data_IF_786006801690
#
_entry.id   IF_786006801690
#
_cell.length_a   1.000
_cell.length_b   1.000
_cell.length_c   1.000
_cell.angle_alpha   90.00
_cell.angle_beta   90.00
_cell.angle_gamma   90.00
#
_symmetry.space_group_name_H-M   'P 1'
#
loop_
_entity.id
_entity.type
_entity.pdbx_description
1 polymer ?
#
# COMPACT_ATOMS: atom_id res chain seq x y z
N UNK A 1 -21.25 -35.77 26.10
CA UNK A 1 -21.11 -34.35 25.36
C UNK A 1 -19.28 -34.28 25.53
N UNK A 2 -18.63 -34.92 24.41
CA UNK A 2 -17.09 -34.46 23.91
C UNK A 2 -16.94 -33.19 23.51
N UNK A 3 -16.22 -32.54 24.24
CA UNK A 3 -15.70 -31.18 23.92
C UNK A 3 -14.97 -31.16 23.08
N UNK A 4 -14.97 -30.25 21.38
CA UNK A 4 -14.86 -30.15 20.93
C UNK A 4 -13.08 -29.85 20.90
N UNK A 5 -12.27 -30.45 20.53
CA UNK A 5 -10.67 -30.07 20.34
C UNK A 5 -10.38 -28.89 19.80
N UNK A 6 -9.38 -28.05 20.34
CA UNK A 6 -9.11 -26.75 20.55
C UNK A 6 -8.93 -26.24 19.27
N UNK A 7 -9.50 -25.01 18.49
CA UNK A 7 -9.08 -24.21 17.13
C UNK A 7 -7.14 -24.30 17.53
N UNK A 8 -6.72 -25.15 16.95
CA UNK A 8 -5.08 -24.90 16.12
C UNK A 8 -4.95 -23.27 16.23
N UNK A 9 -4.37 -22.40 17.60
CA UNK A 9 -3.98 -21.64 17.00
C UNK A 9 -3.13 -21.16 15.94
N UNK A 10 -2.31 -22.13 15.19
CA UNK A 10 -1.49 -22.27 14.57
C UNK A 10 -1.70 -22.05 13.10
N UNK A 11 -3.07 -21.94 12.38
CA UNK A 11 -2.86 -21.79 10.97
C UNK A 11 -3.37 -20.00 10.52
N UNK A 12 -4.04 -19.59 11.55
CA UNK A 12 -3.56 -18.08 11.11
C UNK A 12 -2.83 -17.13 11.74
N UNK A 13 -1.37 -17.86 12.70
CA UNK A 13 -0.57 -16.76 13.09
C UNK A 13 0.25 -16.95 12.18
N UNK A 14 0.44 -17.82 11.67
CA UNK A 14 1.56 -17.80 9.93
C UNK A 14 1.27 -16.52 9.14
N UNK A 15 0.38 -16.53 8.57
CA UNK A 15 -0.10 -15.47 7.47
C UNK A 15 -0.61 -14.40 8.12
N UNK A 16 -0.52 -14.17 9.20
CA UNK A 16 -0.61 -12.79 10.02
C UNK A 16 0.60 -12.03 10.78
N UNK A 17 1.70 -13.11 11.22
CA UNK A 17 3.08 -12.63 11.29
C UNK A 17 3.27 -12.56 10.33
N UNK A 18 3.60 -12.99 8.97
CA UNK A 18 4.22 -13.09 7.49
C UNK A 18 3.66 -11.64 7.11
N UNK A 19 2.43 -10.89 7.15
CA UNK A 19 2.12 -9.34 6.99
C UNK A 19 3.08 -8.72 8.05
N UNK A 20 2.30 -9.28 9.16
CA UNK A 20 3.22 -8.44 9.96
C UNK A 20 4.88 -7.56 9.89
N UNK A 21 5.64 -9.16 9.58
CA UNK A 21 6.78 -9.11 9.14
C UNK A 21 7.23 -8.45 8.10
N UNK A 22 6.04 -8.27 7.12
CA UNK A 22 6.29 -7.29 5.73
C UNK A 22 5.77 -6.19 5.99
N UNK A 23 5.07 -5.49 7.02
CA UNK A 23 4.99 -4.77 7.24
C UNK A 23 5.93 -3.43 8.06
N UNK A 24 6.46 -4.70 8.59
CA UNK A 24 7.77 -3.95 9.72
C UNK A 24 9.08 -4.27 8.81
N UNK A 25 9.19 -4.88 7.82
CA UNK A 25 10.22 -5.01 6.82
C UNK A 25 10.20 -3.37 5.85
N UNK A 26 8.42 -2.86 5.66
CA UNK A 26 8.25 -1.63 5.11
C UNK A 26 8.81 -0.40 6.04
N UNK A 27 8.68 -0.41 7.04
CA UNK A 27 8.85 0.29 7.87
C UNK A 27 10.29 0.64 7.74
N UNK A 28 10.89 -0.72 8.48
CA UNK A 28 12.32 -0.24 8.60
C UNK A 28 13.26 0.19 7.38
N UNK A 29 12.62 -0.10 5.89
CA UNK A 29 13.35 0.51 5.22
C UNK A 29 12.88 2.06 4.98
N UNK A 30 11.64 2.35 5.16
CA UNK A 30 11.63 3.60 4.81
C UNK A 30 11.85 4.38 6.37
N UNK A 31 12.61 4.18 7.30
CA UNK A 31 13.08 4.64 8.51
C UNK A 31 14.17 4.93 8.34
N UNK A 32 14.86 4.21 7.58
CA UNK A 32 16.55 3.62 7.38
C UNK A 32 17.12 5.27 6.41
N UNK A 33 17.42 5.93 7.05
CA UNK A 33 18.14 7.59 6.94
C UNK A 33 18.98 6.94 5.35
N UNK A 34 18.87 8.11 4.29
CA UNK A 34 19.20 7.64 3.09
C UNK A 34 21.15 6.63 3.03
N UNK A 35 21.20 5.89 2.34
CA UNK A 35 22.91 5.79 1.89
C UNK A 35 22.93 6.53 1.21
N UNK A 36 23.80 7.59 1.22
CA UNK A 36 24.77 8.79 0.96
C UNK A 36 25.47 8.32 -0.10
N UNK A 37 25.05 7.26 -1.28
CA UNK A 37 25.77 6.71 -2.57
C UNK A 37 26.61 7.99 -3.28
N UNK A 38 27.95 8.53 -2.50
CA UNK A 38 28.87 8.76 -3.28
C UNK A 38 29.15 8.09 -4.71
N UNK A 39 28.75 8.69 -5.74
CA UNK A 39 29.43 8.37 -6.81
C UNK A 39 30.83 8.72 -7.28
N UNK A 40 31.61 7.68 -7.01
CA UNK A 40 32.89 8.06 -7.38
C UNK A 40 33.35 7.92 -9.07
N UNK A 41 33.67 9.03 -9.60
CA UNK A 41 33.55 9.49 -10.89
C UNK A 41 34.57 8.33 -11.11
N UNK A 42 34.67 7.90 -11.93
CA UNK A 42 36.06 7.02 -12.42
C UNK A 42 36.47 7.52 -13.71
N UNK A 43 37.12 8.10 -13.53
CA UNK A 43 38.13 8.64 -15.05
C UNK A 43 38.69 7.74 -15.44
N UNK A 44 37.91 7.20 -16.35
CA UNK A 44 39.38 6.24 -17.56
C UNK A 44 39.44 7.36 -18.71
N UNK A 45 40.88 7.45 -18.62
CA UNK A 45 41.49 8.51 -20.11
C UNK A 45 42.25 7.49 -20.32
N UNK A 46 42.07 7.45 -22.28
CA UNK A 46 42.64 6.55 -22.77
C UNK A 46 42.65 7.47 -24.52
N UNK A 47 44.31 7.88 -24.91
CA UNK A 47 43.93 8.59 -25.93
C UNK A 47 44.28 8.38 -27.15
N UNK A 48 44.35 9.73 -27.97
CA UNK A 48 44.92 8.98 -29.51
C UNK A 48 44.37 8.50 -30.98
N UNK A 49 44.54 9.74 -31.92
CA UNK A 49 44.30 9.68 -32.98
C UNK A 49 43.09 10.54 -33.98
N UNK A 50 43.88 11.21 -34.60
CA UNK A 50 42.81 12.23 -35.54
C UNK A 50 41.76 11.54 -36.57
N UNK A 51 41.08 12.33 -36.73
CA UNK A 51 40.78 13.20 -38.47
C UNK A 51 39.21 13.73 -38.41
N UNK A 52 39.02 15.33 -38.63
CA UNK A 52 38.93 16.15 -39.13
C UNK A 52 37.34 15.81 -39.87
N UNK A 53 35.90 15.75 -39.35
CA UNK A 53 34.56 15.73 -40.60
C UNK A 53 33.78 16.69 -40.26
N UNK A 54 33.65 18.14 -40.13
CA UNK A 54 32.65 18.67 -40.29
C UNK A 54 31.22 18.16 -40.85
N UNK A 55 30.22 17.36 -40.57
CA UNK A 55 28.97 17.06 -40.27
C UNK A 55 27.84 18.14 -39.11
N UNK A 56 27.44 18.76 -39.66
CA UNK A 56 26.34 20.02 -39.28
C UNK A 56 25.27 19.23 -38.80
N UNK A 57 24.71 17.88 -38.14
CA UNK A 57 23.62 17.70 -38.19
C UNK A 57 22.76 18.62 -37.71
N UNK A 58 21.01 19.46 -37.88
CA UNK A 58 20.53 20.12 -37.35
C UNK A 58 19.71 19.21 -35.74
N UNK A 59 20.38 19.90 -34.60
CA UNK A 59 20.50 19.28 -33.24
C UNK A 59 19.19 18.59 -33.20
N UNK A 60 18.83 17.37 -33.50
CA UNK A 60 17.31 16.71 -32.71
C UNK A 60 17.42 17.19 -31.33
N UNK A 61 16.49 18.30 -30.68
CA UNK A 61 16.03 18.20 -29.43
C UNK A 61 15.79 17.22 -29.02
N UNK A 62 16.06 15.75 -28.31
CA UNK A 62 15.11 14.98 -27.68
C UNK A 62 14.81 15.73 -26.30
N UNK A 63 13.74 16.04 -25.75
CA UNK A 63 13.10 16.58 -24.72
C UNK A 63 13.17 14.92 -23.78
N UNK A 64 14.48 14.96 -22.73
CA UNK A 64 14.47 13.88 -21.94
C UNK A 64 13.26 14.56 -21.03
N UNK A 65 12.04 14.33 -20.65
CA UNK A 65 11.65 14.18 -19.90
C UNK A 65 12.06 13.26 -18.46
N UNK A 66 12.95 13.67 -17.67
CA UNK A 66 13.10 13.38 -16.17
C UNK A 66 12.33 13.42 -15.27
N UNK A 67 11.57 12.42 -14.90
CA UNK A 67 10.40 12.66 -14.07
C UNK A 67 11.45 12.75 -12.82
N UNK A 68 10.77 13.62 -11.94
CA UNK A 68 12.15 14.06 -10.58
C UNK A 68 12.10 12.24 -9.80
N UNK A 69 13.25 12.69 -8.79
CA UNK A 69 13.53 11.34 -8.04
C UNK A 69 12.45 11.44 -6.87
N UNK A 70 11.78 12.32 -6.38
CA UNK A 70 11.29 12.93 -5.12
C UNK A 70 9.61 12.08 -5.53
N UNK A 71 9.15 12.40 -6.99
CA UNK A 71 7.81 11.87 -7.12
C UNK A 71 8.23 10.13 -7.94
N UNK A 72 9.28 9.78 -8.27
CA UNK A 72 9.41 8.53 -8.43
C UNK A 72 9.32 7.42 -7.11
N UNK A 73 9.77 8.11 -5.89
CA UNK A 73 10.03 7.42 -5.08
C UNK A 73 8.51 7.43 -4.28
N UNK A 74 7.83 8.43 -4.38
CA UNK A 74 6.58 8.60 -3.54
C UNK A 74 5.56 7.61 -4.20
N UNK A 75 5.78 8.08 -5.66
CA UNK A 75 5.03 6.76 -6.30
C UNK A 75 5.65 4.77 -6.00
N UNK A 76 6.50 4.91 -5.72
CA UNK A 76 6.92 3.25 -5.11
C UNK A 76 6.10 3.01 -3.91
N UNK A 77 6.23 4.13 -2.76
CA UNK A 77 5.54 4.16 -1.48
C UNK A 77 4.41 3.75 -1.39
N UNK A 78 3.52 4.55 -2.30
CA UNK A 78 1.85 4.82 -2.04
C UNK A 78 1.50 3.02 -2.57
N UNK A 79 2.00 3.13 -3.94
CA UNK A 79 2.30 1.57 -4.53
C UNK A 79 2.52 0.27 -3.38
N UNK A 80 3.34 0.67 -3.01
CA UNK A 80 3.87 -0.51 -1.35
C UNK A 80 2.39 -0.52 -0.92
N UNK A 81 2.13 0.94 -0.34
CA UNK A 81 0.99 0.58 0.65
C UNK A 81 -0.29 0.27 -0.26
N UNK A 82 0.09 0.54 -1.29
CA UNK A 82 -1.66 0.04 -2.03
C UNK A 82 -1.63 -2.11 -1.67
N UNK A 83 -0.45 -2.10 -2.26
CA UNK A 83 0.10 -3.67 -2.34
C UNK A 83 -0.87 -4.57 -0.72
N UNK A 84 0.12 -3.57 -0.11
CA UNK A 84 0.04 -4.12 1.48
C UNK A 84 -1.68 -4.20 2.29
N UNK A 85 -2.75 -3.01 1.78
CA UNK A 85 -3.74 -2.56 1.92
C UNK A 85 -4.55 -4.26 1.13
N UNK A 86 -4.30 -4.26 -0.40
CA UNK A 86 -4.37 -4.92 -0.86
C UNK A 86 -4.71 -6.96 -0.14
N UNK A 87 -2.98 -7.12 0.46
CA UNK A 87 -3.09 -8.31 1.66
C UNK A 87 -4.21 -8.37 2.62
N UNK A 88 -3.90 -6.99 3.52
CA UNK A 88 -4.81 -7.10 4.58
C UNK A 88 -6.12 -6.98 4.02
N UNK A 89 -6.67 -6.80 3.54
CA UNK A 89 -8.07 -7.05 2.41
C UNK A 89 -8.59 -8.44 2.07
N UNK A 90 -7.88 -9.00 1.53
CA UNK A 90 -7.77 -10.09 1.11
C UNK A 90 -7.47 -11.38 2.43
N UNK A 91 -7.05 -11.09 3.58
CA UNK A 91 -6.74 -11.61 4.78
C UNK A 91 -8.32 -11.62 5.28
N UNK A 92 -9.15 -10.54 5.60
CA UNK A 92 -10.40 -9.92 5.92
C UNK A 92 -11.33 -10.96 5.59
N UNK A 93 -10.94 -11.03 4.31
CA UNK A 93 -12.32 -11.79 3.29
C UNK A 93 -12.36 -12.86 3.47
N UNK A 94 -11.03 -13.58 3.83
CA UNK A 94 -10.53 -14.86 4.11
C UNK A 94 -11.10 -15.32 5.64
N UNK A 95 -11.21 -14.13 6.02
CA UNK A 95 -11.62 -14.69 7.85
C UNK A 95 -13.35 -14.26 8.25
N UNK A 96 -13.76 -13.52 6.62
CA UNK A 96 -15.40 -13.55 6.65
C UNK A 96 -15.67 -14.77 6.27
N UNK A 97 -15.05 -15.16 5.03
CA UNK A 97 -15.23 -16.32 4.55
C UNK A 97 -15.71 -17.80 5.73
N UNK A 98 -14.44 -18.06 6.20
CA UNK A 98 -14.42 -18.95 7.15
C UNK A 98 -15.55 -18.75 7.99
N UNK A 99 -15.68 -17.74 8.37
CA UNK A 99 -16.74 -17.66 9.36
C UNK A 99 -18.44 -17.93 8.64
N UNK A 100 -18.44 -17.48 7.30
CA UNK A 100 -19.95 -18.27 6.79
C UNK A 100 -19.77 -19.58 6.52
N UNK A 101 -18.78 -20.04 6.21
CA UNK A 101 -18.61 -21.52 6.16
C UNK A 101 -18.62 -22.20 7.35
N UNK A 102 -18.64 -21.70 8.66
CA UNK A 102 -18.59 -22.52 10.00
C UNK A 102 -17.37 -23.49 10.11
N UNK A 103 -16.08 -22.96 9.50
CA UNK A 103 -14.93 -23.79 9.78
C UNK A 103 -14.36 -22.97 10.90
N UNK A 104 -14.51 -21.77 11.51
CA UNK A 104 -14.14 -21.56 12.52
C UNK A 104 -14.89 -20.85 13.79
N UNK A 105 -14.36 -20.91 14.82
CA UNK A 105 -15.89 -20.79 16.19
C UNK A 105 -15.82 -18.99 15.84
N UNK A 106 -16.61 -19.04 16.50
CA UNK A 106 -17.26 -17.24 17.32
C UNK A 106 -16.39 -16.38 17.59
N UNK A 107 -15.78 -17.22 18.50
CA UNK A 107 -15.22 -16.56 19.56
C UNK A 107 -13.44 -16.23 18.84
N UNK A 108 -13.18 -16.96 17.80
CA UNK A 108 -11.64 -16.88 17.13
C UNK A 108 -11.81 -15.73 16.34
N UNK A 109 -13.20 -15.88 15.64
CA UNK A 109 -13.30 -15.06 14.50
C UNK A 109 -13.37 -13.53 15.01
N UNK A 110 -13.83 -12.72 16.12
CA UNK A 110 -14.11 -12.38 16.86
C UNK A 110 -12.18 -11.05 17.17
N UNK A 111 -11.52 -12.37 17.76
CA UNK A 111 -10.15 -12.18 17.95
C UNK A 111 -9.62 -11.77 16.49
N UNK A 112 -9.47 -12.60 16.05
CA UNK A 112 -8.78 -12.09 14.14
C UNK A 112 -9.67 -10.94 13.75
N UNK A 113 -10.67 -10.86 13.58
CA UNK A 113 -11.04 -9.45 13.09
C UNK A 113 -10.64 -8.17 13.19
N UNK A 114 -10.44 -8.44 15.06
CA UNK A 114 -10.06 -7.19 15.93
C UNK A 114 -8.64 -7.37 15.31
N UNK A 115 -7.47 -8.05 15.65
CA UNK A 115 -6.16 -8.28 14.76
C UNK A 115 -6.22 -7.25 13.77
N UNK A 116 -7.22 -7.82 12.71
CA UNK A 116 -6.53 -7.24 11.68
C UNK A 116 -7.36 -5.79 11.62
N UNK A 117 -8.16 -5.27 12.50
CA UNK A 117 -8.54 -3.72 12.50
C UNK A 117 -7.83 -3.30 12.78
N UNK A 118 -7.02 -3.54 13.95
CA UNK A 118 -5.40 -2.96 14.31
C UNK A 118 -4.45 -3.01 12.95
N UNK A 119 -4.03 -4.22 12.33
CA UNK A 119 -3.42 -3.91 11.69
C UNK A 119 -3.61 -2.93 10.32
N UNK A 120 -4.67 -2.96 9.81
CA UNK A 120 -5.64 -1.72 9.37
C UNK A 120 -5.19 -0.45 9.23
N UNK A 121 -5.31 -0.25 10.77
CA UNK A 121 -5.23 1.24 11.66
C UNK A 121 -3.62 1.53 11.59
N UNK A 122 -2.73 0.73 12.13
CA UNK A 122 -1.37 0.36 11.64
C UNK A 122 -0.84 0.43 10.30
N UNK A 123 -1.22 0.17 9.47
CA UNK A 123 -1.22 1.07 8.25
C UNK A 123 -1.82 2.17 7.47
N UNK A 124 -2.83 2.47 8.03
CA UNK A 124 -3.37 4.17 7.82
C UNK A 124 -2.21 5.14 8.52
N UNK A 125 -1.97 4.57 10.10
CA UNK A 125 -0.65 5.19 10.79
C UNK A 125 0.39 5.07 9.72
N UNK A 126 1.22 4.31 9.06
CA UNK A 126 2.02 3.97 8.56
C UNK A 126 1.95 5.49 7.29
N UNK A 127 1.30 5.82 6.64
CA UNK A 127 1.17 6.53 5.40
C UNK A 127 1.43 8.41 5.96
N UNK A 128 0.87 8.53 7.62
CA UNK A 128 1.78 9.59 7.63
C UNK A 128 3.28 9.85 7.99
N UNK A 129 3.98 9.06 7.67
CA UNK A 129 5.73 9.02 7.20
C UNK A 129 5.89 9.61 5.70
N UNK A 130 4.97 8.84 4.78
CA UNK A 130 5.32 9.21 3.20
C UNK A 130 5.27 10.75 3.17
N UNK A 131 6.87 11.03 2.68
CA UNK A 131 7.36 12.25 2.09
C UNK A 131 6.62 12.58 1.00
N UNK A 132 5.67 13.82 0.76
CA UNK A 132 4.91 13.99 -0.32
C UNK A 132 5.74 14.90 -1.36
N UNK A 133 5.71 14.71 -2.30
CA UNK A 133 7.02 15.25 -3.41
C UNK A 133 6.65 16.76 -3.51
N UNK A 134 7.97 17.76 -3.64
CA UNK A 134 7.82 19.01 -3.39
C UNK A 134 7.92 19.64 -5.23
N UNK A 135 8.34 18.83 -5.82
CA UNK A 135 8.70 19.38 -7.39
C UNK A 135 7.35 19.66 -7.63
N UNK A 136 5.67 19.12 -7.99
CA UNK A 136 5.15 19.21 -8.26
C UNK A 136 3.96 19.82 -7.44
N UNK A 137 3.44 21.01 -7.15
CA UNK A 137 2.75 21.34 -5.92
C UNK A 137 1.04 20.38 -5.89
N UNK A 138 1.28 19.73 -7.46
CA UNK A 138 -0.53 18.78 -7.48
C UNK A 138 -0.52 17.53 -6.65
N UNK A 139 0.91 17.31 -6.42
CA UNK A 139 1.29 16.06 -5.21
C UNK A 139 0.36 16.63 -3.64
N UNK A 140 0.37 17.46 -3.23
CA UNK A 140 -0.25 17.31 -2.16
C UNK A 140 -1.69 17.45 -1.95
N UNK A 141 -2.73 17.82 -3.40
CA UNK A 141 -3.95 17.40 -3.25
C UNK A 141 -4.36 15.84 -3.69
N UNK A 142 -3.50 14.80 -4.45
CA UNK A 142 -3.72 13.70 -4.59
C UNK A 142 -3.20 13.42 -2.97
N UNK A 143 -2.34 13.71 -2.40
CA UNK A 143 -1.72 12.68 -1.47
C UNK A 143 -3.13 12.86 -0.11
N UNK A 144 -3.49 14.31 0.02
CA UNK A 144 -4.94 14.45 0.86
C UNK A 144 -6.43 13.75 0.95
N UNK A 145 -6.39 13.70 -0.80
CA UNK A 145 -7.00 12.66 -1.42
C UNK A 145 -7.06 11.26 -1.21
N UNK A 146 -5.99 10.85 -1.43
CA UNK A 146 -5.65 9.27 -0.78
C UNK A 146 -5.64 9.22 0.26
N UNK A 147 -5.43 10.20 1.61
CA UNK A 147 -5.38 10.01 2.97
C UNK A 147 -6.97 9.74 3.21
N UNK A 148 -7.74 10.86 3.05
CA UNK A 148 -9.16 10.60 2.99
C UNK A 148 -9.86 9.63 2.60
N UNK A 149 -9.58 8.72 1.72
CA UNK A 149 -10.00 7.82 1.19
C UNK A 149 -8.95 6.49 1.59
N UNK A 150 -7.52 6.84 3.04
CA UNK A 150 -7.60 5.51 3.53
C UNK A 150 -7.92 5.84 4.93
N UNK A 151 -8.39 7.22 5.44
CA UNK A 151 -9.21 6.81 6.65
C UNK A 151 -10.41 6.36 6.34
N UNK A 152 -11.52 6.57 5.47
CA UNK A 152 -12.52 5.27 5.00
C UNK A 152 -12.39 4.07 4.83
N UNK A 153 -11.41 2.93 4.60
CA UNK A 153 -11.02 2.07 4.89
C UNK A 153 -11.01 1.50 6.41
N UNK A 154 -10.27 2.75 7.06
CA UNK A 154 -9.97 2.18 8.35
C UNK A 154 -11.68 2.37 9.04
N UNK A 155 -12.32 3.56 8.46
CA UNK A 155 -13.78 3.91 9.17
C UNK A 155 -14.76 2.19 8.85
N UNK A 156 -14.61 1.65 7.60
CA UNK A 156 -15.25 0.43 7.20
C UNK A 156 -14.83 -0.88 7.92
N UNK A 157 -13.23 -0.73 8.35
CA UNK A 157 -12.98 -1.99 8.67
C UNK A 157 -13.16 -1.87 10.29
N UNK A 158 -13.13 -1.07 11.22
CA UNK A 158 -14.06 -0.68 12.43
C UNK A 158 -15.00 -1.30 12.40
N UNK A 159 -16.06 -1.29 11.26
CA UNK A 159 -17.59 -1.76 11.63
C UNK A 159 -17.80 -3.32 11.24
N UNK A 160 -16.74 -3.58 11.14
CA UNK A 160 -17.07 -5.66 10.98
C UNK A 160 -16.71 -6.12 11.86
N UNK A 161 -15.63 -6.23 13.13
CA UNK A 161 -16.58 -6.59 14.43
C UNK A 161 -18.08 -6.13 14.91
N UNK A 162 -18.20 -4.74 15.06
CA UNK A 162 -19.53 -4.79 15.46
C UNK A 162 -20.62 -5.09 15.08
N UNK A 163 -20.40 -5.31 13.73
CA UNK A 163 -21.55 -5.80 12.72
C UNK A 163 -21.65 -7.66 13.01
N UNK A 164 -20.42 -8.23 13.52
CA UNK A 164 -20.07 -9.32 13.91
C UNK A 164 -21.11 -9.96 14.84
N UNK A 165 -20.98 -8.60 15.48
CA UNK A 165 -22.16 -8.78 17.39
C UNK A 165 -23.05 -8.80 17.40
N UNK A 166 -23.74 -7.96 15.74
CA UNK A 166 -25.05 -7.46 16.05
C UNK A 166 -26.08 -8.99 15.84
N UNK A 167 -26.93 -8.92 16.56
CA UNK A 167 -28.26 -9.58 17.02
C UNK A 167 -29.40 -9.76 16.03
N UNK A 168 -28.42 -9.84 14.63
CA UNK A 168 -29.11 -9.86 13.21
C UNK A 168 -28.48 -11.26 12.90
N UNK A 169 -29.00 -11.74 11.30
CA UNK A 169 -28.68 -13.38 10.83
C UNK A 169 -27.27 -12.64 10.00
N UNK A 170 -26.25 -11.48 10.30
CA UNK A 170 -25.07 -11.29 9.48
C UNK A 170 -24.89 -10.59 8.65
N UNK A 171 -26.16 -9.65 8.61
CA UNK A 171 -26.44 -8.62 7.41
C UNK A 171 -25.28 -7.75 7.86
N UNK A 172 -25.43 -6.97 9.16
CA UNK A 172 -24.64 -6.00 9.48
C UNK A 172 -23.20 -6.02 9.26
N UNK A 173 -22.66 -6.97 9.57
CA UNK A 173 -21.48 -8.21 9.22
C UNK A 173 -21.28 -8.13 7.49
N UNK A 174 -21.77 -8.32 7.05
CA UNK A 174 -21.76 -8.61 5.59
C UNK A 174 -21.84 -7.30 5.11
N UNK A 175 -22.50 -6.56 5.94
CA UNK A 175 -22.67 -4.85 5.31
C UNK A 175 -21.68 -4.25 5.14
N UNK A 176 -20.51 -4.22 6.50
CA UNK A 176 -19.73 -3.89 6.83
C UNK A 176 -18.35 -4.50 5.59
N UNK A 177 -18.18 -5.65 5.63
CA UNK A 177 -17.22 -6.00 5.00
C UNK A 177 -17.67 -5.23 3.62
N UNK A 178 -19.08 -5.34 2.49
CA UNK A 178 -19.01 -5.36 1.51
C UNK A 178 -18.18 -3.37 1.39
N UNK A 179 -18.86 -2.46 2.22
CA UNK A 179 -18.39 -1.43 2.41
C UNK A 179 -16.82 -1.32 2.61
N UNK A 180 -16.19 -2.15 3.28
CA UNK A 180 -14.60 -2.14 3.82
C UNK A 180 -13.98 -2.42 2.03
N UNK A 181 -14.43 -3.74 1.35
CA UNK A 181 -13.74 -3.62 0.15
C UNK A 181 -14.20 -2.64 -0.91
N UNK A 182 -15.27 -1.92 -0.62
CA UNK A 182 -15.77 -1.01 -1.58
C UNK A 182 -14.89 0.54 -0.97
N UNK A 183 -14.35 0.72 0.08
CA UNK A 183 -13.36 1.94 0.28
C UNK A 183 -12.09 1.06 0.24
N UNK A 184 -11.53 0.23 0.00
CA UNK A 184 -10.36 -0.29 -0.32
C UNK A 184 -10.25 -0.45 -2.07
N UNK A 185 -10.95 -0.47 -2.65
CA UNK A 185 -11.03 0.02 -3.66
C UNK A 185 -11.01 1.05 -4.58
N UNK A 186 -11.95 2.29 -3.43
CA UNK A 186 -11.67 3.69 -3.81
C UNK A 186 -10.27 3.74 -3.40
N UNK A 187 -9.52 3.65 -2.39
CA UNK A 187 -8.14 3.86 -2.14
C UNK A 187 -7.32 3.60 -2.86
N UNK A 188 -7.42 2.28 -3.46
CA UNK A 188 -6.63 1.81 -4.66
C UNK A 188 -6.68 2.20 -6.19
N UNK A 189 -7.82 2.93 -6.85
CA UNK A 189 -7.98 4.14 -7.71
C UNK A 189 -7.27 5.25 -7.45
N UNK A 190 -7.07 5.60 -6.26
CA UNK A 190 -6.48 7.43 -5.50
C UNK A 190 -4.81 6.89 -5.97
N UNK A 191 -4.29 5.68 -5.54
CA UNK A 191 -2.72 5.13 -5.63
C UNK A 191 -2.86 4.88 -7.10
N UNK A 192 -3.95 4.48 -8.40
CA UNK A 192 -3.38 4.13 -9.51
C UNK A 192 -3.71 5.67 -10.18
N UNK A 193 -4.31 6.32 -9.64
CA UNK A 193 -4.42 7.79 -9.98
C UNK A 193 -3.13 8.73 -10.12
N UNK A 194 -2.27 8.78 -9.16
CA UNK A 194 -1.11 8.97 -8.87
C UNK A 194 -0.08 8.52 -9.50
N UNK A 195 0.00 7.36 -9.85
CA UNK A 195 0.91 6.26 -10.34
C UNK A 195 0.55 6.56 -11.59
N UNK A 196 -0.32 6.89 -12.20
CA UNK A 196 -0.22 7.28 -14.01
C UNK A 196 -0.77 8.60 -14.26
N UNK A 197 0.21 9.55 -13.21
CA UNK A 197 -0.49 11.17 -13.42
C UNK A 197 0.76 11.54 -13.73
N UNK A 198 0.78 12.64 -14.94
CA UNK A 198 2.32 12.82 -16.08
C UNK A 198 1.79 14.42 -16.40
N UNK A 199 2.55 15.12 -15.82
CA UNK A 199 2.56 16.46 -15.65
C UNK A 199 2.51 17.18 -17.12
N UNK A 200 2.16 18.00 -17.39
CA UNK A 200 2.19 18.62 -18.92
C UNK A 200 1.22 18.00 -20.24
N UNK A 201 0.39 16.81 -19.98
CA UNK A 201 -0.33 16.28 -21.01
C UNK A 201 -1.89 16.69 -20.70
N UNK A 202 -2.04 17.91 -20.99
CA UNK A 202 -2.90 18.78 -21.91
C UNK A 202 -3.20 18.79 -23.32
N UNK A 203 -4.21 17.36 -23.57
CA UNK A 203 -4.68 18.02 -25.27
C UNK A 203 -5.31 18.64 -25.17
#
# INVERSE_FOLDING_TARGET
MQPNPDPKPGRWILPVVILAMMGFAWLFINAAEDPTVSATETTVNGGSGATTTTTTLPPSGTTTTTVPADILQYNVDITNAGIAMAGLQETINDANNNWEDRTVLYADTVTILQGLDADVKAWRAGLNDLVVPSSLPEYADFHNIMIAAAAEVVRTSSAIVPGLQAPDTGEARRAAVSAFNGAVTAYGNQVNTIAAYRPGTTS
#
